data_IF_665891215597
#
_entry.id   IF_665891215597
#
_cell.length_a   1.000
_cell.length_b   1.000
_cell.length_c   1.000
_cell.angle_alpha   90.00
_cell.angle_beta   90.00
_cell.angle_gamma   90.00
#
_symmetry.space_group_name_H-M   'P 1'
#
loop_
_entity.id
_entity.type
_entity.pdbx_description
1 polymer ?
#
# COMPACT_ATOMS: atom_id res chain seq x y z
N UNK A 1 -10.62 -25.95 -1.77
CA UNK A 1 -10.40 -24.87 -2.93
C UNK A 1 -8.61 -24.65 -2.78
N UNK A 2 -8.44 -24.48 -3.90
CA UNK A 2 -7.11 -24.17 -3.91
C UNK A 2 -7.02 -22.46 -4.23
N UNK A 3 -6.25 -21.47 -3.34
CA UNK A 3 -6.35 -20.22 -3.45
C UNK A 3 -4.88 -19.85 -3.93
N UNK A 4 -4.88 -18.72 -4.83
CA UNK A 4 -3.18 -18.64 -5.60
C UNK A 4 -3.43 -16.91 -4.96
N UNK A 5 -1.69 -16.78 -4.64
CA UNK A 5 -1.70 -15.39 -4.35
C UNK A 5 -1.96 -14.28 -5.34
N UNK A 6 -2.76 -13.20 -4.68
CA UNK A 6 -2.45 -11.92 -5.88
C UNK A 6 -1.11 -11.73 -6.42
N UNK A 7 -0.79 -11.60 -7.33
CA UNK A 7 0.30 -10.63 -8.16
C UNK A 7 0.85 -9.62 -7.56
N UNK A 8 1.60 -9.16 -6.51
CA UNK A 8 2.08 -8.58 -5.87
C UNK A 8 2.13 -7.13 -6.89
N UNK A 9 2.91 -7.65 -8.11
CA UNK A 9 3.48 -5.82 -9.13
C UNK A 9 1.96 -5.65 -9.47
N UNK A 10 0.89 -6.42 -9.83
CA UNK A 10 -0.43 -5.80 -9.96
C UNK A 10 -1.08 -5.16 -8.79
N UNK A 11 -0.84 -5.59 -8.01
CA UNK A 11 -1.48 -4.86 -6.40
C UNK A 11 -0.48 -3.43 -6.63
N UNK A 12 0.43 -2.69 -7.56
CA UNK A 12 0.86 -1.62 -7.75
C UNK A 12 0.67 -0.61 -8.94
N UNK A 13 -0.26 -0.93 -9.00
CA UNK A 13 -1.21 -0.61 -11.00
C UNK A 13 -1.72 0.86 -10.44
N UNK A 14 -2.62 1.60 -9.49
CA UNK A 14 -2.81 2.40 -9.03
C UNK A 14 -1.96 3.47 -8.55
N UNK A 15 -1.13 2.62 -8.26
CA UNK A 15 0.23 3.93 -7.27
C UNK A 15 1.33 4.13 -8.37
N UNK A 16 1.76 3.40 -9.77
CA UNK A 16 2.31 3.74 -10.89
C UNK A 16 1.79 4.53 -11.53
N UNK A 17 0.75 4.44 -11.83
CA UNK A 17 -0.28 5.38 -12.60
C UNK A 17 0.20 6.77 -12.48
N UNK A 18 -0.37 6.34 -11.12
CA UNK A 18 -0.55 8.52 -10.40
C UNK A 18 0.88 8.71 -10.40
N UNK A 19 1.94 8.02 -9.58
CA UNK A 19 3.29 8.72 -10.00
C UNK A 19 3.79 9.36 -10.82
N UNK A 20 3.45 8.35 -12.00
CA UNK A 20 3.82 8.57 -13.39
C UNK A 20 3.17 10.27 -13.69
N UNK A 21 2.19 10.22 -13.21
CA UNK A 21 1.24 11.63 -13.89
C UNK A 21 -0.01 11.26 -14.34
N UNK A 22 -0.37 10.18 -14.18
CA UNK A 22 -1.62 10.22 -14.73
C UNK A 22 -2.68 10.11 -13.38
N UNK A 23 -4.08 11.08 -13.84
CA UNK A 23 -5.36 10.97 -13.45
C UNK A 23 -5.80 9.52 -12.88
N UNK A 24 -5.79 9.59 -12.08
CA UNK A 24 -6.62 7.91 -11.68
C UNK A 24 -7.37 8.76 -10.49
N UNK A 25 -8.65 7.95 -10.90
CA UNK A 25 -9.77 8.10 -9.61
C UNK A 25 -9.22 7.23 -8.51
N UNK A 26 -9.48 8.39 -6.96
CA UNK A 26 -9.53 7.78 -5.72
C UNK A 26 -10.42 7.78 -5.16
N UNK A 27 -10.33 6.59 -4.57
CA UNK A 27 -11.59 6.22 -4.15
C UNK A 27 -10.93 6.07 -2.21
N UNK A 28 -11.74 6.93 -0.81
CA UNK A 28 -11.18 7.31 0.20
C UNK A 28 -11.21 6.12 1.19
N UNK A 29 -12.21 5.23 0.79
CA UNK A 29 -11.92 3.73 1.52
C UNK A 29 -11.76 2.57 1.01
N UNK A 30 -10.79 2.97 0.03
CA UNK A 30 -9.67 1.99 -0.95
C UNK A 30 -8.94 1.87 -0.91
N UNK A 31 -8.03 1.58 -0.19
CA UNK A 31 -6.63 1.80 0.07
C UNK A 31 -5.92 0.96 -0.87
N UNK A 32 -4.71 1.77 -1.69
CA UNK A 32 -3.77 0.81 -2.43
C UNK A 32 -2.49 0.53 -2.39
N UNK A 33 -2.58 -0.43 -2.35
CA UNK A 33 -0.68 -0.84 -2.41
C UNK A 33 0.39 0.48 -2.96
N UNK A 34 1.04 0.60 -2.37
CA UNK A 34 2.49 1.64 -2.94
C UNK A 34 3.07 2.75 -1.61
N UNK A 35 3.42 3.74 -1.87
CA UNK A 35 4.51 4.40 -1.55
C UNK A 35 3.85 5.81 -1.19
N UNK A 36 4.21 6.45 0.15
CA UNK A 36 3.00 7.66 0.04
C UNK A 36 3.86 8.73 1.23
N UNK A 37 3.68 9.51 1.14
CA UNK A 37 3.78 10.88 2.37
C UNK A 37 2.52 11.28 2.83
N UNK A 38 2.54 11.51 4.35
CA UNK A 38 1.11 12.12 4.86
C UNK A 38 2.10 13.21 5.92
N UNK A 39 1.46 14.04 6.71
CA UNK A 39 1.45 14.82 7.98
C UNK A 39 0.81 13.88 8.91
N UNK A 40 1.33 13.73 9.98
CA UNK A 40 0.71 13.70 10.96
C UNK A 40 -0.05 14.52 11.73
N UNK A 41 0.19 15.88 11.34
CA UNK A 41 -0.49 17.27 11.75
C UNK A 41 -0.87 17.76 11.02
N UNK A 42 -2.16 18.85 10.74
CA UNK A 42 -1.70 19.68 10.12
C UNK A 42 -0.90 21.16 10.03
N UNK A 43 -0.36 20.95 9.16
CA UNK A 43 1.13 22.00 8.76
C UNK A 43 2.37 21.40 9.49
N UNK A 44 2.61 19.99 9.67
CA UNK A 44 3.36 19.24 10.13
C UNK A 44 4.66 18.59 8.85
N UNK A 45 5.42 18.18 9.47
CA UNK A 45 6.61 17.64 8.20
C UNK A 45 5.63 16.30 7.82
N UNK A 46 6.27 15.80 6.29
CA UNK A 46 5.33 14.82 5.77
C UNK A 46 6.27 13.67 6.69
N UNK A 47 5.70 12.37 6.58
CA UNK A 47 5.91 11.25 7.40
C UNK A 47 6.31 10.11 6.49
N UNK A 48 6.79 9.47 5.91
CA UNK A 48 6.66 7.52 4.78
C UNK A 48 5.55 7.21 4.95
N UNK A 49 4.99 6.47 4.18
CA UNK A 49 3.86 5.76 4.62
C UNK A 49 4.11 4.45 3.30
N UNK A 50 3.80 3.16 4.02
CA UNK A 50 3.63 2.40 2.65
C UNK A 50 2.92 1.30 3.00
N UNK A 51 2.09 0.82 2.05
CA UNK A 51 1.23 0.29 1.97
C UNK A 51 1.25 -0.63 0.87
N UNK A 52 1.20 -2.52 1.56
CA UNK A 52 0.75 -3.63 0.93
C UNK A 52 0.34 -4.99 0.93
N UNK A 53 0.02 -5.45 0.20
CA UNK A 53 -0.81 -6.43 0.49
C UNK A 53 -0.19 -7.38 1.49
N UNK A 54 -0.56 -8.07 2.47
CA UNK A 54 0.54 -9.16 3.20
C UNK A 54 -0.34 -10.60 2.71
N UNK A 55 0.75 -11.41 2.38
CA UNK A 55 0.41 -12.81 1.73
C UNK A 55 1.16 -13.94 2.99
N UNK A 56 0.42 -14.96 3.30
CA UNK A 56 0.87 -15.86 3.57
C UNK A 56 0.70 -17.02 3.19
N UNK A 57 1.89 -17.50 2.84
CA UNK A 57 2.25 -19.00 1.43
C UNK A 57 2.98 -19.98 1.75
N UNK A 58 2.17 -21.14 1.44
CA UNK A 58 2.92 -22.20 1.49
C UNK A 58 3.86 -22.44 0.84
N UNK A 59 5.04 -22.68 1.28
CA UNK A 59 6.29 -22.95 0.73
C UNK A 59 6.76 -24.29 -0.21
N UNK A 60 5.86 -24.91 0.20
CA UNK A 60 5.63 -26.25 -0.71
C UNK A 60 4.78 -26.30 -2.03
N UNK A 61 3.70 -25.84 -1.60
CA UNK A 61 2.38 -25.72 -2.98
C UNK A 61 2.35 -24.28 -3.78
N UNK A 62 2.84 -23.65 -2.88
CA UNK A 62 2.36 -21.79 -3.36
C UNK A 62 1.18 -21.29 -3.46
N UNK A 63 0.16 -21.46 -2.50
CA UNK A 63 -1.07 -21.39 -2.32
C UNK A 63 -0.99 -20.59 -0.68
N UNK A 64 -2.09 -19.76 -0.88
CA UNK A 64 -2.62 -19.27 0.49
C UNK A 64 -2.56 -19.78 1.26
N UNK A 65 -1.86 -19.75 2.51
CA UNK A 65 -2.46 -20.05 4.10
C UNK A 65 -3.66 -19.61 4.37
N UNK A 66 -3.40 -18.23 4.31
CA UNK A 66 -4.89 -17.55 5.24
C UNK A 66 -4.92 -16.41 4.33
N UNK A 67 -6.19 -15.81 4.43
CA UNK A 67 -6.83 -15.01 3.89
C UNK A 67 -5.61 -13.83 3.45
N UNK A 68 -5.80 -13.18 2.31
CA UNK A 68 -4.91 -11.85 2.37
C UNK A 68 -5.46 -10.51 2.88
N UNK A 69 -4.27 -9.79 3.43
CA UNK A 69 -4.74 -8.25 3.74
C UNK A 69 -3.83 -7.72 4.15
N UNK A 70 -4.42 -6.27 3.67
CA UNK A 70 -3.51 -5.04 3.74
C UNK A 70 -3.18 -4.46 4.73
N UNK A 71 -1.63 -4.37 4.61
CA UNK A 71 -0.82 -4.08 6.11
C UNK A 71 -0.53 -2.37 5.88
N UNK A 72 -0.25 -1.27 6.46
CA UNK A 72 0.88 -0.59 6.33
C UNK A 72 1.23 -0.21 7.47
N UNK A 73 2.90 0.54 6.74
CA UNK A 73 3.54 1.39 8.12
C UNK A 73 3.71 2.73 7.41
N UNK A 74 3.43 3.73 8.82
CA UNK A 74 3.89 5.12 8.82
C UNK A 74 4.88 5.43 9.55
N UNK A 75 5.85 5.70 9.28
CA UNK A 75 7.27 6.68 9.95
C UNK A 75 7.45 5.47 10.68
N UNK A 76 7.76 3.93 10.46
CA UNK A 76 8.33 3.17 10.61
C UNK A 76 7.07 2.49 11.09
N UNK A 77 5.98 2.62 11.66
CA UNK A 77 5.19 2.02 13.05
C UNK A 77 4.00 1.34 12.24
N UNK A 78 3.33 0.29 12.79
CA UNK A 78 2.09 -0.31 11.98
C UNK A 78 1.56 0.69 12.55
N UNK A 79 -0.02 0.24 11.41
CA UNK A 79 -0.77 1.40 11.10
C UNK A 79 -1.71 0.90 10.57
N UNK A 80 -3.59 1.38 10.89
CA UNK A 80 -4.56 0.82 9.88
C UNK A 80 -4.52 1.30 8.90
N UNK A 81 -4.37 0.25 7.60
CA UNK A 81 -3.64 0.80 5.94
C UNK A 81 -4.90 2.00 5.91
N UNK A 82 -6.11 1.79 5.71
CA UNK A 82 -7.46 3.32 5.80
C UNK A 82 -7.16 4.23 6.21
N UNK A 83 -6.50 3.91 7.69
CA UNK A 83 -6.10 5.79 8.47
C UNK A 83 -4.85 6.00 7.32
N UNK A 84 -3.94 5.05 7.38
CA UNK A 84 -3.33 5.66 6.50
C UNK A 84 -3.22 6.47 5.17
N UNK A 85 -4.17 5.58 4.12
CA UNK A 85 -4.70 6.16 2.95
C UNK A 85 -5.30 7.27 3.05
N UNK A 86 -6.19 7.61 4.36
CA UNK A 86 -6.49 8.91 4.00
C UNK A 86 -5.27 10.28 4.12
N UNK A 87 -5.36 10.97 3.48
CA UNK A 87 -4.79 12.08 3.14
C UNK A 87 -3.32 11.76 2.65
N UNK A 88 -3.54 10.34 2.55
CA UNK A 88 -1.33 9.73 2.03
C UNK A 88 -1.66 10.82 0.16
N UNK A 89 0.07 11.11 0.50
CA UNK A 89 0.36 11.40 -1.42
C UNK A 89 1.01 9.92 -2.02
N UNK A 90 0.51 9.61 -3.39
CA UNK A 90 1.48 9.31 -4.08
C UNK A 90 3.15 9.78 -3.84
N UNK A 91 4.59 9.04 -3.18
CA UNK A 91 5.69 9.79 -4.29
C UNK A 91 6.52 8.34 -4.47
N UNK A 92 7.23 8.55 -5.38
CA UNK A 92 8.03 7.47 -5.74
C UNK A 92 8.53 6.45 -5.25
N UNK A 93 9.26 5.47 -5.20
CA UNK A 93 10.29 4.58 -4.48
C UNK A 93 11.32 5.30 -3.95
N UNK A 94 12.14 5.94 -5.06
CA UNK A 94 13.49 6.33 -4.61
C UNK A 94 12.90 7.76 -3.59
N UNK A 95 12.33 8.27 -3.34
CA UNK A 95 11.89 9.02 -2.38
C UNK A 95 11.26 8.96 -1.56
N UNK A 96 10.58 7.64 -1.27
CA UNK A 96 10.41 6.69 -0.02
C UNK A 96 11.08 6.55 0.67
N UNK A 97 12.14 5.78 -0.45
CA UNK A 97 13.62 5.26 0.44
C UNK A 97 14.87 6.04 0.47
#
# INVERSE_FOLDING_TARGET
MIRQPTDLDDTLEWWRRTVSGERVPRIEDEPQCGFYKRRFVRGGPFVPVAIWLHQEIDPETGELTAPEELRAIENGRPVDPLRAWIYARPISESEYG
#
